data_IF_463198645054
#
_entry.id   IF_463198645054
#
_cell.length_a   1.000
_cell.length_b   1.000
_cell.length_c   1.000
_cell.angle_alpha   90.00
_cell.angle_beta   90.00
_cell.angle_gamma   90.00
#
_symmetry.space_group_name_H-M   'P 1'
#
loop_
_entity.id
_entity.type
_entity.pdbx_description
1 polymer ?
#
# COMPACT_ATOMS: atom_id res chain seq x y z
N UNK A 1 -0.69 -18.86 -1.67
CA UNK A 1 -1.04 -18.71 -3.26
C UNK A 1 -2.22 -18.11 -3.68
N UNK A 2 -2.61 -17.14 -4.31
CA UNK A 2 -3.55 -16.41 -4.86
C UNK A 2 -4.06 -16.35 -6.06
N UNK A 3 -5.14 -17.09 -6.68
CA UNK A 3 -5.21 -16.86 -7.84
C UNK A 3 -6.80 -15.75 -8.23
N UNK A 4 -6.63 -14.62 -8.91
CA UNK A 4 -8.29 -13.97 -9.03
C UNK A 4 -8.37 -14.57 -10.56
N UNK A 5 -9.64 -14.76 -10.53
CA UNK A 5 -10.22 -14.25 -12.15
C UNK A 5 -11.19 -13.62 -11.90
N UNK A 6 -10.95 -12.36 -13.06
CA UNK A 6 -11.54 -11.15 -13.07
C UNK A 6 -12.54 -11.55 -13.93
N UNK A 7 -14.49 -11.65 -13.99
CA UNK A 7 -15.72 -11.78 -14.12
C UNK A 7 -16.12 -10.75 -14.67
N UNK A 8 -15.57 -9.83 -14.89
CA UNK A 8 -16.64 -8.26 -15.27
C UNK A 8 -15.66 -7.55 -15.54
N UNK A 9 -16.10 -6.16 -16.37
CA UNK A 9 -16.11 -5.65 -17.40
C UNK A 9 -16.23 -3.93 -16.81
N UNK A 10 -14.37 -3.98 -16.77
CA UNK A 10 -14.02 -2.53 -16.18
C UNK A 10 -13.31 -2.14 -16.64
N UNK A 11 -12.39 -0.55 -16.59
CA UNK A 11 -11.60 0.00 -17.43
C UNK A 11 -10.50 -0.93 -17.02
N UNK A 12 -10.41 -0.93 -14.97
CA UNK A 12 -8.70 -0.95 -14.63
C UNK A 12 -9.85 -1.71 -13.57
N UNK A 13 -8.70 -2.17 -12.66
CA UNK A 13 -9.57 -2.85 -11.30
C UNK A 13 -8.23 -1.70 -10.80
N UNK A 14 -8.24 -0.84 -9.29
CA UNK A 14 -7.97 -0.49 -8.71
C UNK A 14 -6.75 -0.59 -8.15
N UNK A 15 -6.53 -1.93 -7.09
CA UNK A 15 -6.00 -2.76 -7.14
C UNK A 15 -6.49 -4.21 -6.77
N UNK A 16 -4.98 -5.41 -6.81
CA UNK A 16 -5.30 -6.60 -6.69
C UNK A 16 -4.94 -7.11 -5.28
N UNK A 17 -4.79 -7.51 -4.59
CA UNK A 17 -3.62 -8.17 -3.21
C UNK A 17 -4.98 -8.20 -2.04
N UNK A 18 -4.27 -7.95 -0.72
CA UNK A 18 -5.24 -8.32 0.47
C UNK A 18 -4.91 -7.12 1.74
N UNK A 19 -6.11 -7.34 2.53
CA UNK A 19 -5.82 -5.97 2.84
C UNK A 19 -6.27 -7.05 4.64
N UNK A 20 -5.74 -6.32 5.75
CA UNK A 20 -5.62 -7.07 7.42
C UNK A 20 -5.33 -6.19 8.30
N UNK A 21 -6.08 -5.91 9.44
CA UNK A 21 -5.90 -5.37 10.28
C UNK A 21 -4.67 -5.80 11.69
N UNK A 22 -3.95 -5.11 11.76
CA UNK A 22 -3.05 -5.52 13.12
C UNK A 22 -2.97 -4.50 14.06
N UNK A 23 -2.54 -5.19 15.47
CA UNK A 23 -2.29 -4.65 16.92
C UNK A 23 -1.80 -3.32 16.24
N UNK A 24 -2.01 -2.14 17.24
CA UNK A 24 -1.28 -0.73 16.33
C UNK A 24 -0.10 -0.56 17.78
N UNK A 25 0.30 -1.94 18.40
CA UNK A 25 1.77 -1.52 18.73
C UNK A 25 2.70 -2.17 18.29
N UNK A 26 2.10 -2.63 16.94
CA UNK A 26 3.11 -3.27 16.05
C UNK A 26 3.32 -1.88 15.02
N UNK A 27 3.81 -0.54 15.65
CA UNK A 27 4.21 0.56 14.90
C UNK A 27 5.34 1.06 14.38
N UNK A 28 6.51 -0.44 14.51
CA UNK A 28 7.73 -0.42 14.02
C UNK A 28 7.53 -0.52 12.54
N UNK A 29 8.57 -0.73 11.34
CA UNK A 29 8.28 -0.79 10.23
C UNK A 29 9.61 -1.02 9.49
N UNK A 30 9.86 -2.02 9.22
CA UNK A 30 11.71 -2.27 8.28
C UNK A 30 11.35 -3.24 7.18
N UNK A 31 11.61 -2.21 6.08
CA UNK A 31 11.23 -3.10 4.43
C UNK A 31 12.50 -2.66 3.50
N UNK A 32 12.31 -4.03 2.77
CA UNK A 32 13.63 -3.67 1.17
C UNK A 32 12.35 -3.79 0.43
N UNK A 33 12.80 -2.70 -0.56
CA UNK A 33 12.04 -2.04 -1.86
C UNK A 33 11.91 -0.67 -1.81
N UNK A 34 11.36 -0.04 -2.48
CA UNK A 34 11.40 1.61 -2.75
C UNK A 34 10.88 2.39 -1.64
N UNK A 35 11.93 3.42 -1.31
CA UNK A 35 11.41 4.61 -0.31
C UNK A 35 12.30 5.46 -0.53
N UNK A 36 12.58 6.07 0.86
CA UNK A 36 11.73 6.31 2.17
C UNK A 36 10.52 6.54 1.49
N UNK A 37 9.83 7.70 0.70
CA UNK A 37 8.80 8.24 0.12
C UNK A 37 7.54 7.05 -0.31
N UNK A 38 6.79 7.45 -0.72
CA UNK A 38 5.56 6.76 -0.95
C UNK A 38 6.33 7.00 -2.56
N UNK A 39 5.65 5.73 -3.54
CA UNK A 39 5.77 5.26 -5.18
C UNK A 39 4.74 4.59 -5.17
N UNK A 40 3.97 5.06 -6.62
CA UNK A 40 2.89 4.07 -7.36
C UNK A 40 3.62 3.74 -8.62
N UNK A 41 3.59 2.59 -9.23
CA UNK A 41 3.54 2.45 -10.79
C UNK A 41 4.10 3.37 -11.45
N UNK A 42 2.98 4.33 -11.89
CA UNK A 42 3.68 5.42 -12.60
C UNK A 42 4.42 6.41 -12.11
N UNK A 43 4.92 6.87 -10.77
CA UNK A 43 5.30 7.49 -9.63
C UNK A 43 6.36 6.63 -8.92
N UNK A 44 7.49 6.43 -9.59
CA UNK A 44 8.46 5.33 -8.25
C UNK A 44 9.97 5.99 -8.88
N UNK A 45 10.04 6.67 -10.12
CA UNK A 45 11.54 6.93 -10.05
C UNK A 45 12.36 7.22 -9.40
N UNK A 46 12.10 8.17 -8.31
CA UNK A 46 12.47 8.77 -7.24
C UNK A 46 12.93 8.23 -6.35
N UNK A 47 12.22 6.86 -6.26
CA UNK A 47 11.83 6.14 -4.90
C UNK A 47 13.55 5.25 -5.18
N UNK A 48 13.99 5.04 -4.56
CA UNK A 48 15.00 4.14 -4.75
C UNK A 48 14.75 3.04 -4.27
N UNK A 49 15.45 1.53 -4.58
CA UNK A 49 15.49 0.28 -3.50
C UNK A 49 16.67 0.14 -2.47
N UNK A 50 16.49 -0.02 -1.52
CA UNK A 50 16.58 -0.05 -0.39
C UNK A 50 15.72 -0.15 0.74
N UNK A 51 16.91 -0.44 2.03
CA UNK A 51 16.59 -0.83 2.94
C UNK A 51 15.89 0.20 4.05
N UNK A 52 15.11 -0.10 4.52
CA UNK A 52 14.37 1.66 4.92
C UNK A 52 13.82 0.87 6.61
N UNK A 53 13.66 2.35 7.11
CA UNK A 53 13.11 1.75 8.81
C UNK A 53 12.41 3.29 8.26
N UNK A 54 11.06 2.80 9.76
CA UNK A 54 10.09 4.07 9.63
C UNK A 54 8.97 3.71 10.72
N UNK A 55 7.98 4.04 11.09
CA UNK A 55 6.68 3.94 11.87
C UNK A 55 5.58 4.39 11.25
N UNK A 56 4.55 3.27 11.40
CA UNK A 56 3.40 3.68 10.96
C UNK A 56 2.52 4.92 10.79
N UNK A 57 2.84 5.86 11.95
CA UNK A 57 2.27 7.13 11.72
C UNK A 57 3.08 7.93 11.03
N UNK A 58 4.10 8.31 10.25
CA UNK A 58 4.73 8.39 9.07
C UNK A 58 5.23 7.93 7.94
N UNK A 59 4.26 7.30 7.96
CA UNK A 59 3.67 7.05 6.01
C UNK A 59 2.71 7.03 5.89
N UNK A 60 2.00 8.04 6.24
CA UNK A 60 0.63 8.99 5.67
C UNK A 60 1.13 10.46 5.49
N UNK A 61 0.68 10.85 4.14
CA UNK A 61 0.76 12.48 4.10
C UNK A 61 -0.26 13.34 4.65
N UNK A 62 -0.40 14.52 4.82
CA UNK A 62 -1.71 14.64 5.67
C UNK A 62 -2.15 15.35 4.57
N UNK A 63 -2.86 14.95 3.76
CA UNK A 63 -3.72 15.94 2.31
C UNK A 63 -4.88 16.37 2.74
N UNK A 64 -5.16 17.70 2.18
CA UNK A 64 -6.52 18.79 2.98
C UNK A 64 -7.77 18.00 3.02
N UNK A 65 -8.07 16.68 1.97
CA UNK A 65 -8.44 15.89 1.33
C UNK A 65 -8.47 14.89 1.95
N UNK A 66 -8.76 14.02 2.33
CA UNK A 66 -8.32 12.92 3.25
C UNK A 66 -8.61 11.39 1.67
N UNK A 67 -7.17 10.97 1.58
CA UNK A 67 -7.07 10.05 0.56
C UNK A 67 -6.20 8.93 0.86
N UNK A 68 -6.09 8.10 0.06
CA UNK A 68 -4.88 6.92 0.47
C UNK A 68 -3.73 7.58 -0.29
N UNK A 69 -2.68 7.27 0.06
CA UNK A 69 -1.40 7.59 0.51
C UNK A 69 -0.46 6.78 1.26
N UNK A 70 1.00 7.19 0.59
CA UNK A 70 1.91 6.26 1.11
C UNK A 70 2.25 4.55 1.04
N UNK A 71 2.15 5.00 0.04
CA UNK A 71 2.29 3.48 -1.09
C UNK A 71 3.75 3.11 -1.33
N UNK A 72 4.29 1.86 -0.85
CA UNK A 72 5.83 1.50 -1.56
C UNK A 72 5.51 0.23 -2.38
N UNK A 73 6.47 0.83 -3.52
CA UNK A 73 5.99 -0.52 -4.50
C UNK A 73 7.80 -1.43 -5.02
N UNK A 74 7.54 -2.42 -5.49
CA UNK A 74 8.60 -2.96 -5.51
C UNK A 74 9.66 -3.64 -4.19
N UNK A 75 8.67 -3.87 -3.05
CA UNK A 75 9.15 -4.54 -1.47
C UNK A 75 9.12 -6.03 -2.13
N UNK A 76 10.81 -6.49 -1.70
CA UNK A 76 10.97 -7.98 -1.23
C UNK A 76 10.38 -8.46 -0.05
N UNK A 77 10.36 -7.53 1.15
CA UNK A 77 10.03 -8.23 2.16
C UNK A 77 9.38 -6.63 3.00
N UNK A 78 8.47 -7.25 3.84
CA UNK A 78 8.29 -5.88 5.03
C UNK A 78 8.14 -6.71 6.44
N UNK A 79 8.83 -5.95 7.46
CA UNK A 79 8.43 -6.54 8.90
C UNK A 79 7.65 -5.49 9.51
N UNK A 80 6.80 -5.52 10.30
CA UNK A 80 5.92 -5.04 10.94
C UNK A 80 5.97 -5.73 12.71
N UNK A 81 6.54 -5.06 13.52
CA UNK A 81 6.60 -5.24 15.06
C UNK A 81 6.55 -4.21 15.97
N UNK A 82 6.76 -4.66 17.27
CA UNK A 82 6.51 -3.73 18.57
C UNK A 82 7.69 -3.21 18.99
N UNK A 83 7.81 -2.72 20.33
CA UNK A 83 9.03 -2.28 20.75
C UNK A 83 10.23 -3.40 21.34
N UNK A 84 9.17 -4.31 21.42
CA UNK A 84 9.97 -5.86 21.95
C UNK A 84 10.76 -6.68 20.97
N UNK A 85 10.27 -6.26 19.59
CA UNK A 85 10.44 -6.79 18.33
C UNK A 85 9.49 -8.26 18.09
N UNK A 86 8.57 -8.10 18.50
CA UNK A 86 7.50 -9.08 18.12
C UNK A 86 6.38 -8.87 17.17
N UNK A 87 6.14 -9.24 16.07
CA UNK A 87 5.74 -9.21 14.94
C UNK A 87 5.42 -9.91 13.93
N UNK A 88 5.65 -9.26 12.68
CA UNK A 88 5.46 -10.53 11.17
C UNK A 88 6.59 -10.12 10.41
N UNK A 89 7.15 -10.55 9.53
CA UNK A 89 7.87 -10.16 7.72
C UNK A 89 6.64 -11.11 7.00
N UNK A 90 6.73 -10.22 6.06
CA UNK A 90 5.99 -10.53 4.73
C UNK A 90 6.79 -10.55 4.08
N UNK A 91 6.68 -11.51 2.81
CA UNK A 91 8.12 -11.77 2.16
C UNK A 91 6.78 -11.82 0.39
N UNK A 92 7.02 -11.84 -0.72
CA UNK A 92 6.42 -11.74 -2.17
C UNK A 92 6.82 -11.89 -2.91
N UNK A 93 6.08 -12.86 -3.57
CA UNK A 93 7.10 -13.46 -5.05
C UNK A 93 5.77 -13.58 -5.87
N UNK A 94 5.67 -12.34 -7.31
CA UNK A 94 6.86 -11.49 -7.07
C UNK A 94 7.10 -10.41 -5.85
N UNK A 95 7.62 -9.55 -6.12
CA UNK A 95 7.97 -8.27 -5.66
C UNK A 95 5.92 -8.04 -5.27
N UNK A 96 5.98 -7.03 -4.39
CA UNK A 96 4.52 -6.27 -3.87
C UNK A 96 4.87 -5.05 -3.73
N UNK A 97 3.27 -4.73 -3.32
CA UNK A 97 3.05 -3.11 -3.03
C UNK A 97 2.80 -3.10 -1.45
N UNK A 98 3.14 -2.36 -0.99
CA UNK A 98 2.60 -1.93 0.86
C UNK A 98 2.34 -0.48 0.91
N UNK A 99 0.66 -0.61 1.62
CA UNK A 99 0.42 0.55 2.15
C UNK A 99 0.08 -0.31 4.04
N UNK A 100 0.31 1.31 4.60
CA UNK A 100 0.10 0.59 6.12
C UNK A 100 -0.27 2.02 6.64
N UNK A 101 -1.19 2.07 7.18
CA UNK A 101 -2.13 3.24 8.00
C UNK A 101 -3.06 3.25 9.14
N UNK A 102 -3.25 4.46 10.24
CA UNK A 102 -3.94 3.94 11.74
C UNK A 102 -5.12 4.19 10.97
N UNK A 103 -5.61 4.68 9.89
CA UNK A 103 -7.29 4.79 9.20
C UNK A 103 -7.51 3.83 8.35
N UNK A 104 -8.93 3.27 8.42
CA UNK A 104 -9.26 2.33 7.61
C UNK A 104 -9.77 3.29 6.10
N UNK A 105 -9.81 2.39 4.94
CA UNK A 105 -10.60 3.21 3.87
C UNK A 105 -12.15 3.92 4.23
N UNK A 106 -12.53 3.13 5.14
CA UNK A 106 -13.97 3.88 5.43
C UNK A 106 -13.49 4.99 6.45
N UNK A 107 -12.58 5.21 6.94
CA UNK A 107 -12.68 6.09 7.59
C UNK A 107 -11.98 7.59 6.74
N UNK A 108 -11.01 7.05 5.77
CA UNK A 108 -10.49 8.34 4.76
C UNK A 108 -11.83 8.39 3.71
N UNK A 109 -12.38 8.02 3.36
CA UNK A 109 -13.47 8.25 2.55
C UNK A 109 -15.07 9.13 3.47
N UNK A 110 -15.18 9.03 5.11
CA UNK A 110 -15.72 9.72 5.41
C UNK A 110 -15.48 11.03 6.09
N UNK A 111 -14.01 11.03 5.86
CA UNK A 111 -13.63 12.60 6.24
C UNK A 111 -13.34 13.57 5.03
N UNK A 112 -14.02 14.59 5.40
CA UNK A 112 -13.63 15.37 4.24
C UNK A 112 -12.54 16.79 4.05
N UNK A 113 -11.91 16.52 5.55
CA UNK A 113 -10.60 17.12 5.72
C UNK A 113 -10.08 16.58 6.86
N UNK A 114 -8.54 16.83 6.76
CA UNK A 114 -7.49 16.22 7.57
C UNK A 114 -7.77 15.84 8.69
N UNK A 115 -7.97 17.63 9.78
CA UNK A 115 -8.42 17.42 11.04
C UNK A 115 -9.41 16.70 11.75
N UNK A 116 -10.50 16.09 10.59
CA UNK A 116 -11.29 15.08 11.03
C UNK A 116 -11.13 13.83 10.64
N UNK A 117 -10.11 13.29 10.39
CA UNK A 117 -9.45 11.92 10.56
C UNK A 117 -8.93 11.75 12.31
N UNK A 118 -9.66 10.95 12.66
CA UNK A 118 -9.85 10.22 14.12
C UNK A 118 -8.58 9.19 13.89
N UNK A 119 -7.38 8.92 14.29
CA UNK A 119 -6.76 7.40 14.69
C UNK A 119 -7.78 6.50 15.53
N UNK A 120 -7.34 5.46 14.62
CA UNK A 120 -8.13 4.08 15.05
C UNK A 120 -7.33 2.97 16.07
N UNK A 121 -7.73 2.48 16.70
CA UNK A 121 -6.93 1.15 17.58
C UNK A 121 -6.35 0.31 16.96
N UNK A 122 -6.32 0.23 15.24
CA UNK A 122 -5.89 -0.69 14.57
C UNK A 122 -4.81 0.24 13.54
N UNK A 123 -3.67 -0.42 13.06
CA UNK A 123 -2.93 -0.26 12.28
C UNK A 123 -3.56 -0.98 10.68
N UNK A 124 -4.06 -0.49 9.43
CA UNK A 124 -4.49 -0.97 8.44
C UNK A 124 -3.62 -1.12 7.46
N UNK A 125 -3.47 -2.44 6.95
CA UNK A 125 -2.03 -2.92 6.06
C UNK A 125 -2.84 -3.41 4.92
N UNK A 126 -2.32 -2.67 3.69
CA UNK A 126 -2.69 -3.46 2.52
C UNK A 126 -1.28 -3.91 1.92
N UNK A 127 -1.14 -5.62 1.13
CA UNK A 127 -0.50 -5.70 0.85
C UNK A 127 -0.81 -6.21 -0.51
N UNK A 128 -0.14 -5.68 -1.75
CA UNK A 128 -1.11 -5.67 -3.19
C UNK A 128 0.29 -5.85 -4.16
N UNK A 129 -0.60 -7.00 -5.21
CA UNK A 129 0.74 -7.51 -5.88
C UNK A 129 0.58 -6.47 -6.88
N UNK A 130 -0.75 -6.33 -7.65
CA UNK A 130 -0.09 -4.52 -8.01
C UNK A 130 -1.73 -3.67 -7.68
N UNK A 131 -1.29 -2.79 -8.00
CA UNK A 131 -1.86 -1.17 -8.10
C UNK A 131 -2.04 -0.37 -9.01
N UNK A 132 -3.17 0.13 -9.64
CA UNK A 132 -3.18 0.84 -10.99
C UNK A 132 -2.20 1.95 -10.55
N UNK A 133 -1.80 2.74 -11.54
CA UNK A 133 -1.02 4.08 -11.63
C UNK A 133 -2.68 5.32 -11.03
N UNK A 134 -1.56 6.63 -10.49
CA UNK A 134 -2.34 7.71 -9.71
C UNK A 134 -3.06 8.56 -10.97
N UNK A 135 -2.05 8.34 -12.25
CA UNK A 135 -2.12 9.26 -13.31
C UNK A 135 -1.30 11.17 -12.62
N UNK A 136 -1.92 11.82 -13.40
CA UNK A 136 -1.62 13.36 -12.82
C UNK A 136 -0.78 14.05 -13.74
N UNK A 137 -0.73 13.77 -14.93
CA UNK A 137 0.28 14.61 -15.59
C UNK A 137 -0.85 15.99 -16.01
N UNK A 138 -1.56 16.13 -15.69
CA UNK A 138 -2.22 17.39 -16.00
C UNK A 138 -2.94 17.21 -14.55
N UNK A 139 -4.06 18.39 -14.30
CA UNK A 139 -4.83 19.05 -13.15
C UNK A 139 -6.20 18.73 -13.48
N UNK A 140 -6.63 18.70 -14.66
CA UNK A 140 -8.25 18.54 -14.99
C UNK A 140 -8.54 17.07 -15.62
N UNK A 141 -7.41 16.47 -15.74
CA UNK A 141 -7.79 14.55 -16.18
C UNK A 141 -7.24 13.74 -15.28
N UNK A 142 -8.31 12.89 -14.57
CA UNK A 142 -7.66 11.78 -13.89
C UNK A 142 -7.11 10.47 -14.87
N UNK A 143 -6.76 10.82 -15.75
CA UNK A 143 -6.04 9.99 -17.33
C UNK A 143 -5.08 9.29 -16.45
N UNK A 144 -5.18 7.73 -16.13
CA UNK A 144 -3.76 6.77 -16.23
C UNK A 144 -3.35 6.65 -17.52
N UNK A 145 -2.11 6.55 -17.69
CA UNK A 145 -1.29 5.86 -19.25
C UNK A 145 -2.21 4.57 -19.34
N UNK A 146 -2.34 3.79 -20.20
CA UNK A 146 -2.80 2.34 -20.53
C UNK A 146 -1.72 1.28 -19.92
N UNK A 147 -0.34 1.35 -19.54
CA UNK A 147 0.26 0.47 -19.64
C UNK A 147 0.54 0.65 -17.73
N UNK A 148 -0.22 1.36 -17.17
CA UNK A 148 -0.09 1.39 -15.74
C UNK A 148 -1.93 1.26 -15.30
N UNK A 149 -2.80 0.77 -16.09
CA UNK A 149 -4.22 -0.36 -16.13
C UNK A 149 -4.13 -1.48 -15.78
N UNK A 150 -4.83 -1.48 -14.67
CA UNK A 150 -4.98 -3.42 -14.53
C UNK A 150 -5.87 -4.08 -15.15
N UNK A 151 -5.57 -4.52 -16.68
CA UNK A 151 -6.61 -5.34 -17.50
C UNK A 151 -6.87 -6.66 -17.46
N UNK A 152 -6.00 -7.38 -16.74
CA UNK A 152 -5.88 -9.37 -17.23
C UNK A 152 -6.81 -9.71 -16.26
N UNK A 153 -7.00 -10.47 -16.85
CA UNK A 153 -8.44 -11.38 -16.38
C UNK A 153 -8.38 -12.47 -15.87
N UNK A 154 -6.32 -12.49 -15.37
CA UNK A 154 -6.76 -13.48 -14.19
C UNK A 154 -5.08 -13.02 -13.74
N UNK A 155 -4.77 -12.94 -12.45
CA UNK A 155 -4.06 -12.55 -11.36
C UNK A 155 -3.36 -13.43 -10.62
N UNK A 156 -1.96 -14.26 -10.59
CA UNK A 156 -1.57 -15.20 -9.85
C UNK A 156 -0.39 -14.07 -8.55
N UNK A 157 -0.23 -14.13 -7.57
CA UNK A 157 0.76 -14.13 -6.61
C UNK A 157 1.10 -14.92 -5.64
N UNK A 158 1.99 -14.59 -4.79
CA UNK A 158 2.63 -15.44 -3.29
C UNK A 158 2.53 -14.74 -2.51
N UNK A 159 2.47 -14.74 -1.25
CA UNK A 159 2.87 -14.29 -0.14
C UNK A 159 3.41 -15.19 0.72
N UNK A 160 4.91 -15.19 1.55
CA UNK A 160 5.05 -15.86 3.32
C UNK A 160 4.40 -14.67 4.12
N UNK A 161 4.11 -15.23 4.69
CA UNK A 161 3.73 -14.45 6.51
C UNK A 161 4.52 -15.30 7.16
N UNK A 162 5.15 -14.48 7.96
CA UNK A 162 6.29 -15.55 9.57
C UNK A 162 6.44 -14.77 10.20
N UNK A 163 6.09 -15.24 11.71
CA UNK A 163 6.08 -14.36 12.97
C UNK A 163 7.78 -14.07 12.88
N UNK A 164 8.58 -13.15 13.81
CA UNK A 164 9.26 -12.56 14.01
C UNK A 164 10.24 -13.06 15.68
#
# INVERSE_FOLDING_TARGET
>A
DAIFYINIDVLSLARVGMKCALPVEWKNLTWFGRGPHESYDDRKESAYVGIYNGIVSEQSFPHIMPQENGNKTDNRWLEIYDDFGSGIRITGKPFFNFNIQNYSDKDLNRSKKAHTLIRGEKNWLHIDYKQMGLGGDDSWSPRVHKEFLLKNKVYHYTYTIEPL
#
